data_IF_823596907454
#
_entry.id   IF_823596907454
#
_cell.length_a   1.000
_cell.length_b   1.000
_cell.length_c   1.000
_cell.angle_alpha   90.00
_cell.angle_beta   90.00
_cell.angle_gamma   90.00
#
_symmetry.space_group_name_H-M   'P 1'
#
loop_
_entity.id
_entity.type
_entity.pdbx_description
1 polymer ?
#
# COMPACT_ATOMS: atom_id res chain seq x y z
N UNK A 1 -16.32 38.88 31.88
CA UNK A 1 -16.55 37.97 31.41
C UNK A 1 -15.66 36.76 30.89
N UNK A 2 -15.15 36.04 31.51
CA UNK A 2 -14.69 34.78 31.05
C UNK A 2 -15.11 33.50 29.96
N UNK A 3 -15.56 33.78 28.12
CA UNK A 3 -16.31 32.32 28.19
C UNK A 3 -14.94 31.33 28.10
N UNK A 4 -15.52 30.59 29.09
CA UNK A 4 -14.77 29.12 28.57
C UNK A 4 -16.29 28.55 27.61
N UNK A 5 -14.77 28.62 26.33
CA UNK A 5 -15.33 27.67 25.18
C UNK A 5 -15.85 26.02 25.59
N UNK A 6 -16.76 25.96 25.54
CA UNK A 6 -17.06 24.44 25.94
C UNK A 6 -16.20 23.21 25.13
N UNK A 7 -15.39 22.61 25.78
CA UNK A 7 -14.54 21.10 25.76
C UNK A 7 -15.53 20.57 24.75
N UNK A 8 -15.13 20.38 23.93
CA UNK A 8 -15.76 19.47 23.26
C UNK A 8 -15.56 17.37 23.91
N UNK A 9 -16.89 17.13 24.34
CA UNK A 9 -16.46 16.20 25.31
C UNK A 9 -16.72 14.86 24.02
N UNK A 10 -15.99 14.46 23.22
CA UNK A 10 -16.49 12.69 22.61
C UNK A 10 -17.97 12.06 23.13
N UNK A 11 -18.97 11.80 22.64
CA UNK A 11 -19.89 11.10 23.03
C UNK A 11 -19.26 9.55 23.18
N UNK A 12 -20.50 8.36 23.94
CA UNK A 12 -19.94 7.13 23.83
C UNK A 12 -19.51 6.24 22.48
N UNK A 13 -20.26 7.44 21.52
CA UNK A 13 -20.53 6.38 19.81
C UNK A 13 -18.95 7.10 19.19
N UNK A 14 -18.26 8.48 19.86
CA UNK A 14 -17.63 8.39 19.03
C UNK A 14 -16.03 7.91 19.54
N UNK A 15 -16.28 7.46 20.82
CA UNK A 15 -15.47 6.68 21.75
C UNK A 15 -15.20 4.83 21.23
N UNK A 16 -16.73 4.27 20.87
CA UNK A 16 -16.78 2.87 20.34
C UNK A 16 -16.14 3.09 19.01
N UNK A 17 -16.22 4.18 18.35
CA UNK A 17 -16.02 4.12 16.80
C UNK A 17 -14.16 4.08 16.89
N UNK A 18 -13.69 4.65 17.36
CA UNK A 18 -12.42 4.98 17.63
C UNK A 18 -11.25 4.02 18.49
N UNK A 19 -12.12 3.20 19.16
CA UNK A 19 -11.54 1.91 19.70
C UNK A 19 -11.56 0.88 18.16
N UNK A 20 -13.00 1.14 18.04
CA UNK A 20 -12.86 -0.13 16.39
C UNK A 20 -12.48 -0.09 15.48
N UNK A 21 -11.63 1.25 15.42
CA UNK A 21 -10.53 1.78 14.36
C UNK A 21 -9.25 1.49 14.72
N UNK A 22 -9.22 1.72 15.89
CA UNK A 22 -7.49 1.75 16.49
C UNK A 22 -7.28 -0.03 16.22
N UNK A 23 -8.22 -1.25 16.73
CA UNK A 23 -8.28 -2.75 16.73
C UNK A 23 -8.43 -2.83 15.90
N UNK A 24 -9.30 -2.74 14.54
CA UNK A 24 -8.99 -2.94 13.25
C UNK A 24 -7.87 -2.63 12.34
N UNK A 25 -7.31 -1.50 12.78
CA UNK A 25 -5.92 -0.81 12.41
C UNK A 25 -4.74 -1.66 12.75
N UNK A 26 -4.78 -1.92 13.84
CA UNK A 26 -3.37 -3.19 15.12
C UNK A 26 -3.82 -4.38 14.27
N UNK A 27 -5.04 -4.96 14.12
CA UNK A 27 -5.21 -6.29 13.35
C UNK A 27 -4.09 -6.11 11.79
N UNK A 28 -5.04 -5.40 11.27
CA UNK A 28 -4.20 -4.65 9.55
C UNK A 28 -2.89 -4.83 9.52
N UNK A 29 -2.28 -4.29 10.38
CA UNK A 29 -0.37 -3.67 10.48
C UNK A 29 0.13 -5.18 11.05
N UNK A 30 -0.37 -5.87 11.85
CA UNK A 30 0.23 -7.02 12.78
C UNK A 30 -0.19 -8.20 11.00
N UNK A 31 -1.66 -8.14 10.79
CA UNK A 31 -1.35 -8.81 9.52
C UNK A 31 -0.32 -8.80 8.47
N UNK A 32 -0.22 -7.51 8.10
CA UNK A 32 0.95 -6.95 7.36
C UNK A 32 2.07 -7.42 7.66
N UNK A 33 2.76 -7.19 8.84
CA UNK A 33 4.35 -8.04 9.52
C UNK A 33 4.02 -9.41 9.36
N UNK A 34 3.25 -10.00 9.57
CA UNK A 34 3.49 -11.24 9.70
C UNK A 34 3.63 -11.90 8.25
N UNK A 35 2.39 -11.41 7.62
CA UNK A 35 2.38 -12.07 6.05
C UNK A 35 4.10 -11.70 5.65
N UNK A 36 4.25 -10.06 6.03
CA UNK A 36 6.03 -9.94 5.44
C UNK A 36 7.36 -10.65 5.71
N UNK A 37 6.66 -11.38 7.12
CA UNK A 37 7.76 -12.24 7.80
C UNK A 37 7.85 -13.73 7.38
N UNK A 38 6.53 -14.15 7.10
CA UNK A 38 6.22 -15.37 6.10
C UNK A 38 6.79 -15.54 4.69
N UNK A 39 6.89 -14.33 4.32
CA UNK A 39 7.00 -14.27 2.92
C UNK A 39 8.81 -13.80 2.54
N UNK A 40 9.07 -13.41 3.46
CA UNK A 40 10.80 -13.21 3.42
C UNK A 40 11.10 -14.77 4.04
N UNK A 41 10.84 -15.48 4.92
CA UNK A 41 10.91 -16.74 5.68
C UNK A 41 11.48 -17.79 4.12
N UNK A 42 10.25 -17.68 3.50
CA UNK A 42 10.07 -18.84 2.36
C UNK A 42 10.96 -18.41 1.17
N UNK A 43 11.20 -17.26 0.86
CA UNK A 43 12.36 -16.39 -0.46
C UNK A 43 13.31 -16.55 0.23
N UNK A 44 13.59 -16.53 1.41
CA UNK A 44 15.18 -15.97 1.79
C UNK A 44 16.15 -17.18 1.59
N UNK A 45 16.13 -19.03 1.50
CA UNK A 45 16.96 -19.65 1.14
C UNK A 45 17.09 -19.88 -0.41
N UNK A 46 16.52 -18.93 -1.25
CA UNK A 46 16.60 -18.74 -2.63
C UNK A 46 16.96 -20.10 -3.11
N UNK A 47 16.07 -21.11 -3.06
CA UNK A 47 15.68 -22.12 -3.70
C UNK A 47 14.52 -22.29 -4.06
N UNK A 48 13.77 -22.98 -5.06
CA UNK A 48 12.75 -23.26 -5.67
C UNK A 48 11.60 -22.07 -5.63
N UNK A 49 11.98 -20.97 -5.94
CA UNK A 49 11.59 -19.36 -5.56
C UNK A 49 10.13 -19.44 -5.74
N UNK A 50 9.41 -19.52 -5.67
CA UNK A 50 7.79 -19.12 -6.53
C UNK A 50 7.54 -17.40 -6.43
N UNK A 51 7.64 -16.95 -7.59
CA UNK A 51 7.71 -15.40 -8.05
C UNK A 51 6.29 -15.21 -8.58
N UNK A 52 5.19 -14.45 -8.55
CA UNK A 52 4.12 -14.26 -9.25
C UNK A 52 4.88 -13.30 -10.30
N UNK A 53 4.36 -13.07 -11.48
CA UNK A 53 5.11 -12.14 -12.67
C UNK A 53 3.45 -12.24 -13.37
N UNK A 54 3.43 -10.87 -14.06
CA UNK A 54 2.53 -10.72 -14.99
C UNK A 54 2.99 -10.83 -16.20
N UNK A 55 2.38 -10.98 -17.47
CA UNK A 55 2.56 -11.60 -18.65
C UNK A 55 2.27 -10.38 -19.37
N UNK A 56 2.77 -9.81 -20.38
CA UNK A 56 2.30 -8.60 -21.95
C UNK A 56 1.02 -9.10 -22.28
N UNK A 57 0.31 -10.02 -22.17
CA UNK A 57 -0.55 -10.98 -23.25
C UNK A 57 0.01 -12.21 -23.47
N UNK A 58 0.73 -12.50 -23.21
CA UNK A 58 1.46 -14.05 -23.98
C UNK A 58 0.36 -15.23 -24.25
N UNK A 59 0.04 -15.79 -25.44
CA UNK A 59 -0.58 -17.04 -25.56
C UNK A 59 0.05 -17.89 -24.80
N UNK A 60 -0.86 -18.65 -24.28
CA UNK A 60 -0.45 -20.16 -23.58
C UNK A 60 -1.37 -21.52 -23.55
N UNK A 61 -1.17 -22.32 -23.69
CA UNK A 61 -2.43 -23.57 -23.82
C UNK A 61 -2.61 -23.80 -22.20
N UNK A 62 -4.11 -24.08 -21.88
CA UNK A 62 -4.26 -24.49 -20.83
C UNK A 62 -5.82 -25.43 -20.97
N UNK A 63 -5.47 -26.85 -20.12
CA UNK A 63 -6.47 -27.92 -20.15
C UNK A 63 -7.90 -27.72 -19.67
N UNK A 64 -8.29 -26.59 -19.94
CA UNK A 64 -10.38 -25.93 -20.01
C UNK A 64 -10.88 -26.55 -20.95
N UNK A 65 -10.75 -27.13 -21.93
CA UNK A 65 -11.29 -27.79 -23.23
C UNK A 65 -12.23 -29.08 -22.35
N UNK A 66 -13.42 -29.83 -23.02
CA UNK A 66 -13.55 -30.64 -22.72
C UNK A 66 -12.87 -32.19 -22.61
N UNK A 67 -13.13 -32.93 -21.71
CA UNK A 67 -12.30 -33.92 -21.33
C UNK A 67 -10.89 -33.47 -21.26
N UNK A 68 -10.76 -32.53 -20.81
CA UNK A 68 -9.36 -31.87 -20.50
C UNK A 68 -8.15 -31.26 -21.99
N UNK A 69 -9.02 -31.12 -23.02
CA UNK A 69 -8.71 -30.48 -24.15
C UNK A 69 -7.87 -29.16 -24.04
N UNK A 70 -6.89 -29.10 -24.70
CA UNK A 70 -5.83 -27.68 -24.89
C UNK A 70 -6.38 -26.36 -25.28
N UNK A 71 -6.92 -25.62 -24.96
CA UNK A 71 -7.48 -24.35 -25.73
C UNK A 71 -6.38 -23.08 -25.05
N UNK A 72 -6.77 -22.26 -26.35
CA UNK A 72 -5.51 -21.04 -26.27
C UNK A 72 -6.10 -20.31 -25.29
N UNK A 73 -5.55 -19.67 -24.21
CA UNK A 73 -5.54 -18.43 -23.54
C UNK A 73 -4.56 -17.35 -23.63
N UNK A 74 -5.11 -16.19 -23.18
CA UNK A 74 -4.53 -15.04 -22.79
C UNK A 74 -3.62 -15.10 -21.27
N UNK A 75 -2.16 -15.16 -21.47
CA UNK A 75 -1.96 -15.22 -19.69
C UNK A 75 -1.45 -13.62 -19.47
N UNK A 76 -2.25 -13.61 -18.48
CA UNK A 76 -1.98 -12.27 -17.39
C UNK A 76 -1.47 -12.58 -16.44
N UNK A 77 -1.94 -13.36 -15.39
CA UNK A 77 -0.52 -13.89 -14.05
C UNK A 77 -0.07 -15.15 -14.70
N UNK A 78 0.88 -15.35 -13.76
CA UNK A 78 1.25 -16.94 -12.89
C UNK A 78 1.91 -16.73 -12.23
N UNK A 79 2.52 -18.07 -11.28
CA UNK A 79 3.33 -17.92 -10.23
C UNK A 79 4.51 -19.07 -11.56
N UNK A 80 5.84 -18.41 -11.65
CA UNK A 80 6.49 -18.96 -11.82
C UNK A 80 7.42 -19.53 -10.79
N UNK A 81 8.69 -20.35 -11.17
CA UNK A 81 9.07 -20.92 -9.77
C UNK A 81 10.60 -21.23 -10.56
N UNK A 82 11.49 -20.70 -9.91
CA UNK A 82 12.66 -20.59 -10.28
C UNK A 82 13.70 -21.62 -9.67
N UNK A 83 14.92 -21.82 -10.15
CA UNK A 83 15.46 -22.72 -9.15
C UNK A 83 16.15 -22.07 -8.27
N UNK A 84 16.93 -20.56 -8.41
CA UNK A 84 17.67 -19.93 -7.68
C UNK A 84 17.32 -18.22 -8.32
N UNK A 85 17.10 -17.11 -7.90
CA UNK A 85 16.85 -15.85 -7.98
C UNK A 85 18.68 -14.98 -8.25
N UNK A 86 18.65 -14.16 -9.11
CA UNK A 86 19.99 -13.32 -9.13
C UNK A 86 19.80 -12.39 -7.98
N UNK A 87 20.74 -11.98 -7.19
CA UNK A 87 20.68 -11.54 -6.05
C UNK A 87 20.11 -10.27 -6.17
N UNK A 88 19.88 -9.19 -7.29
CA UNK A 88 19.30 -8.42 -7.08
C UNK A 88 17.67 -8.48 -7.05
N UNK A 89 17.45 -9.53 -7.61
CA UNK A 89 16.04 -9.83 -8.38
C UNK A 89 15.37 -10.61 -6.45
N UNK A 90 16.06 -11.27 -5.55
CA UNK A 90 16.00 -11.66 -4.21
C UNK A 90 15.86 -10.71 -3.71
N UNK A 91 16.86 -9.55 -3.66
CA UNK A 91 16.21 -8.71 -2.96
C UNK A 91 15.63 -7.57 -2.85
N UNK A 92 15.29 -7.39 -4.65
CA UNK A 92 13.56 -6.85 -4.61
C UNK A 92 12.34 -7.51 -4.21
N UNK A 93 12.60 -9.07 -3.98
CA UNK A 93 11.13 -9.66 -3.89
C UNK A 93 11.27 -9.92 -2.21
N UNK A 94 12.42 -9.35 -1.26
CA UNK A 94 12.21 -9.35 0.33
C UNK A 94 11.94 -7.72 0.34
N UNK A 95 12.35 -6.98 -0.56
CA UNK A 95 11.82 -5.66 0.01
C UNK A 95 10.80 -5.09 -0.51
N UNK A 96 9.60 -6.15 -1.11
CA UNK A 96 8.34 -5.60 -1.52
C UNK A 96 7.42 -5.56 -0.41
N UNK A 97 7.93 -7.27 0.41
CA UNK A 97 6.46 -7.24 1.91
C UNK A 97 7.12 -5.92 2.86
N UNK A 98 8.38 -5.68 2.55
CA UNK A 98 8.68 -4.77 4.00
C UNK A 98 8.37 -3.88 3.39
N UNK A 99 8.32 -2.79 2.22
CA UNK A 99 8.25 -1.51 1.57
C UNK A 99 6.32 -1.94 1.69
N UNK A 100 5.71 -3.00 1.34
CA UNK A 100 4.20 -2.88 1.67
C UNK A 100 4.08 -2.81 3.23
N UNK A 101 4.23 -3.44 3.86
CA UNK A 101 3.80 -3.75 5.53
C UNK A 101 4.47 -2.28 6.03
N UNK A 102 5.45 -1.58 5.52
CA UNK A 102 5.84 -0.32 6.36
C UNK A 102 4.95 0.83 5.75
N UNK A 103 4.39 0.80 4.58
CA UNK A 103 3.57 1.91 4.13
C UNK A 103 2.53 1.54 4.66
N UNK A 104 1.95 -0.12 4.74
CA UNK A 104 0.44 0.26 5.72
C UNK A 104 0.52 0.48 7.00
N UNK A 105 1.63 0.12 7.90
CA UNK A 105 2.00 0.80 9.00
C UNK A 105 1.81 2.38 9.07
N UNK A 106 3.01 3.06 8.39
CA UNK A 106 2.75 4.52 8.92
C UNK A 106 1.52 5.38 8.12
N UNK A 107 0.77 4.55 7.25
CA UNK A 107 -0.64 5.12 6.70
C UNK A 107 -1.99 5.00 8.35
N UNK A 108 -1.65 3.77 8.61
CA UNK A 108 -2.94 3.51 9.78
C UNK A 108 -2.21 4.09 10.81
N UNK A 109 -0.87 4.69 11.32
CA UNK A 109 -0.51 5.41 12.54
C UNK A 109 -0.72 6.97 12.10
N UNK A 110 -0.49 7.46 10.82
CA UNK A 110 -1.09 8.79 10.81
C UNK A 110 -2.86 8.82 10.41
N UNK A 111 -3.47 7.79 10.53
CA UNK A 111 -4.99 8.09 10.53
C UNK A 111 -5.29 7.85 12.14
N UNK A 112 -4.79 6.76 12.63
CA UNK A 112 -5.11 6.55 13.96
C UNK A 112 -4.65 8.41 14.83
N UNK A 113 -3.58 8.36 14.64
CA UNK A 113 -3.24 10.18 15.36
C UNK A 113 -4.23 10.83 14.55
N UNK A 114 -4.70 10.90 13.52
CA UNK A 114 -5.26 11.70 13.69
C UNK A 114 -6.92 11.89 13.49
N UNK A 115 -7.71 10.84 13.93
CA UNK A 115 -8.62 10.53 14.56
C UNK A 115 -8.74 10.72 15.65
N UNK A 116 -7.56 10.25 17.01
CA UNK A 116 -7.64 11.03 18.19
C UNK A 116 -7.94 12.19 18.22
N UNK A 117 -6.77 12.89 17.51
CA UNK A 117 -6.88 14.43 17.34
C UNK A 117 -8.50 15.17 17.49
N UNK A 118 -8.85 14.39 16.07
CA UNK A 118 -10.33 14.63 15.90
C UNK A 118 -11.21 15.00 16.92
N UNK A 119 -10.97 13.49 18.03
CA UNK A 119 -12.13 13.39 18.95
C UNK A 119 -11.59 14.49 20.21
N UNK A 120 -10.51 14.79 20.31
CA UNK A 120 -10.05 15.76 21.18
C UNK A 120 -10.92 17.27 20.45
N UNK A 121 -11.42 17.30 19.73
CA UNK A 121 -11.89 18.70 19.20
C UNK A 121 -10.79 19.21 18.35
N UNK A 122 -9.67 18.72 18.23
CA UNK A 122 -8.96 19.55 17.25
C UNK A 122 -9.15 19.10 15.66
N UNK A 123 -9.34 19.24 15.03
CA UNK A 123 -9.77 19.24 13.45
C UNK A 123 -8.66 19.61 12.93
N UNK A 124 -8.63 21.02 12.47
CA UNK A 124 -7.35 21.51 11.60
C UNK A 124 -6.27 22.07 12.46
N UNK A 125 -4.93 21.53 11.97
CA UNK A 125 -3.83 22.13 12.79
C UNK A 125 -2.70 21.51 12.28
N UNK A 126 -1.77 22.51 12.29
CA UNK A 126 -0.31 22.09 11.22
C UNK A 126 0.29 20.74 11.62
N UNK A 127 -0.40 19.54 12.78
CA UNK A 127 0.15 18.42 13.23
C UNK A 127 -0.99 17.73 12.41
N UNK A 128 -2.15 17.78 12.49
CA UNK A 128 -3.08 17.38 11.38
C UNK A 128 -2.48 17.33 9.83
N UNK A 129 -2.56 18.43 9.26
CA UNK A 129 -1.98 18.86 7.95
C UNK A 129 -1.08 17.53 7.59
N UNK A 130 0.37 17.93 8.38
CA UNK A 130 1.56 16.60 8.09
C UNK A 130 1.17 15.36 8.19
N UNK A 131 -0.01 14.72 9.00
CA UNK A 131 -0.71 13.44 9.26
C UNK A 131 -1.34 12.94 7.58
N UNK A 132 -2.09 14.53 7.51
CA UNK A 132 -3.01 13.81 5.99
C UNK A 132 -1.68 13.60 4.98
N UNK A 133 -0.79 14.90 4.91
CA UNK A 133 0.24 14.72 3.77
C UNK A 133 1.33 13.49 3.88
N UNK A 134 1.67 13.16 4.91
CA UNK A 134 2.41 11.84 4.72
C UNK A 134 1.44 10.71 5.13
N UNK A 135 0.48 10.16 5.45
CA UNK A 135 -0.45 9.47 4.86
C UNK A 135 -0.75 9.20 3.15
N UNK A 136 -0.61 10.32 2.40
CA UNK A 136 -1.01 10.27 1.43
C UNK A 136 -0.30 10.04 0.55
N UNK A 137 1.42 10.52 0.67
CA UNK A 137 2.78 10.53 0.09
C UNK A 137 2.83 9.07 0.19
N UNK A 138 3.08 8.91 1.57
CA UNK A 138 3.64 7.51 2.06
C UNK A 138 2.72 6.00 1.36
N UNK A 139 1.27 6.32 0.93
CA UNK A 139 0.41 5.77 -0.09
C UNK A 139 0.72 5.71 -0.76
N UNK A 140 1.09 6.64 -1.99
CA UNK A 140 1.31 6.63 -3.04
C UNK A 140 3.09 5.87 -3.11
N UNK A 141 3.77 6.43 -2.76
CA UNK A 141 5.20 5.84 -2.92
C UNK A 141 4.53 4.03 -2.60
N UNK A 142 3.96 3.68 -1.98
CA UNK A 142 4.05 2.52 -1.51
C UNK A 142 3.08 1.57 -2.89
N UNK A 143 2.31 2.16 -2.98
CA UNK A 143 1.23 2.28 -4.55
C UNK A 143 2.11 2.05 -5.77
N UNK A 144 3.32 2.70 -6.01
CA UNK A 144 4.55 2.46 -7.08
C UNK A 144 5.28 1.07 -6.69
N UNK A 145 5.77 1.63 -5.88
CA UNK A 145 7.00 0.98 -4.85
C UNK A 145 6.48 -1.06 -5.30
N UNK A 146 5.60 -1.14 -4.46
CA UNK A 146 5.73 -2.29 -4.61
C UNK A 146 5.08 -3.11 -5.67
N UNK A 147 4.57 -2.33 -6.62
CA UNK A 147 4.52 -3.52 -7.92
C UNK A 147 5.62 -3.23 -8.52
N UNK A 148 6.38 -2.44 -8.74
CA UNK A 148 7.83 -2.40 -8.90
C UNK A 148 9.14 -3.39 -8.48
N UNK A 149 9.09 -3.61 -7.30
CA UNK A 149 9.72 -4.58 -6.64
C UNK A 149 9.28 -5.52 -7.10
N UNK A 150 8.22 -5.96 -7.08
CA UNK A 150 7.65 -7.23 -7.49
C UNK A 150 7.79 -7.20 -9.13
N UNK A 151 7.15 -6.49 -9.54
CA UNK A 151 7.97 -6.86 -11.61
C UNK A 151 9.63 -6.91 -11.50
N UNK A 152 10.58 -6.36 -10.92
CA UNK A 152 12.01 -6.17 -10.79
C UNK A 152 12.13 -8.18 -10.26
N UNK A 153 11.60 -8.56 -9.47
CA UNK A 153 12.18 -9.66 -9.38
C UNK A 153 11.10 -10.66 -10.46
N UNK A 154 10.43 -10.56 -10.75
CA UNK A 154 9.72 -11.23 -11.78
C UNK A 154 10.38 -11.59 -12.77
N UNK A 155 10.94 -9.97 -13.62
CA UNK A 155 12.21 -9.71 -14.51
C UNK A 155 13.21 -10.70 -14.33
N UNK A 156 13.74 -10.98 -12.81
CA UNK A 156 14.81 -12.03 -12.42
C UNK A 156 14.12 -13.14 -12.59
N UNK A 157 13.12 -13.45 -12.10
CA UNK A 157 12.90 -15.24 -12.42
C UNK A 157 12.51 -15.28 -14.27
N UNK A 158 12.23 -14.84 -14.72
CA UNK A 158 11.96 -15.22 -16.10
C UNK A 158 13.39 -14.91 -16.82
N UNK A 159 14.24 -13.94 -16.70
CA UNK A 159 15.76 -14.46 -17.48
C UNK A 159 16.22 -15.86 -16.73
N UNK A 160 16.31 -15.78 -15.76
CA UNK A 160 16.58 -17.14 -15.11
C UNK A 160 15.92 -18.85 -15.67
N UNK A 161 14.37 -18.48 -15.77
CA UNK A 161 14.14 -19.63 -16.11
C UNK A 161 13.86 -19.63 -18.00
N UNK A 162 14.47 -18.77 -18.37
CA UNK A 162 14.56 -18.84 -19.68
C UNK A 162 15.80 -18.40 -20.79
N UNK A 163 16.82 -18.35 -20.11
CA UNK A 163 18.07 -18.16 -20.38
C UNK A 163 18.38 -17.45 -20.99
N UNK A 164 17.07 -16.05 -20.43
CA UNK A 164 17.35 -14.36 -21.09
C UNK A 164 16.57 -14.42 -22.13
N UNK A 165 16.08 -15.53 -22.68
CA UNK A 165 15.50 -15.29 -24.14
C UNK A 165 14.11 -14.52 -23.98
N UNK A 166 13.78 -14.84 -23.10
CA UNK A 166 11.96 -14.32 -22.85
C UNK A 166 11.96 -12.53 -22.36
N UNK A 167 11.47 -12.35 -23.65
CA UNK A 167 11.20 -10.49 -23.13
C UNK A 167 9.77 -10.23 -22.74
N UNK A 168 9.77 -9.90 -21.76
CA UNK A 168 8.35 -9.31 -20.60
C UNK A 168 8.52 -7.87 -20.71
N UNK A 169 7.86 -6.98 -21.49
CA UNK A 169 7.60 -5.73 -20.78
C UNK A 169 6.30 -5.47 -20.48
N UNK A 170 6.41 -5.52 -19.07
CA UNK A 170 4.85 -5.38 -18.26
C UNK A 170 5.17 -3.32 -17.71
N UNK A 171 4.30 -2.59 -17.85
CA UNK A 171 4.18 -1.86 -16.37
C UNK A 171 3.77 -2.02 -15.20
N UNK A 172 4.07 -2.23 -14.40
CA UNK A 172 3.95 -2.51 -13.19
C UNK A 172 2.92 -1.83 -12.58
N UNK A 173 3.10 -0.38 -12.71
CA UNK A 173 1.84 0.72 -11.93
C UNK A 173 0.52 0.66 -12.81
N UNK A 174 -0.48 0.43 -12.21
CA UNK A 174 -1.59 0.94 -13.02
C UNK A 174 -2.19 2.53 -12.49
N UNK A 175 -2.02 2.99 -13.77
CA UNK A 175 -1.91 4.78 -13.74
C UNK A 175 -3.02 5.04 -13.53
N UNK A 176 -4.22 4.80 -14.14
CA UNK A 176 -5.46 5.08 -13.41
C UNK A 176 -5.77 5.49 -11.88
N UNK A 177 -5.34 3.95 -10.99
CA UNK A 177 -5.85 4.10 -10.19
C UNK A 177 -4.93 4.99 -8.92
N UNK A 178 -3.83 4.95 -9.57
CA UNK A 178 -2.54 5.80 -9.48
C UNK A 178 -2.98 7.24 -9.13
N UNK A 179 -3.23 7.51 -10.21
CA UNK A 179 -3.78 9.47 -10.45
C UNK A 179 -4.69 9.62 -9.80
N UNK A 180 -6.25 8.90 -9.39
CA UNK A 180 -6.76 9.01 -8.36
C UNK A 180 -6.70 8.88 -7.36
N UNK A 181 -5.89 7.84 -6.59
CA UNK A 181 -5.64 8.03 -5.51
C UNK A 181 -4.44 9.35 -4.93
N UNK A 182 -3.99 10.05 -5.78
CA UNK A 182 -2.65 11.05 -5.95
C UNK A 182 -4.09 12.18 -6.17
N UNK A 183 -4.82 12.55 -6.47
CA UNK A 183 -6.48 13.35 -6.80
C UNK A 183 -6.65 13.69 -5.25
N UNK A 184 -6.75 12.44 -4.40
CA UNK A 184 -7.48 12.50 -3.46
C UNK A 184 -6.79 12.69 -2.13
N UNK A 185 -5.60 12.07 -1.97
CA UNK A 185 -4.34 12.99 -1.28
C UNK A 185 -4.20 14.74 -1.16
N UNK A 186 -4.01 14.89 -2.71
CA UNK A 186 -3.77 16.17 -2.79
C UNK A 186 -5.20 17.07 -2.55
N UNK A 187 -5.95 16.84 -2.51
CA UNK A 187 -7.64 17.52 -2.35
C UNK A 187 -7.55 17.06 -0.68
N UNK A 188 -7.47 16.70 -0.46
CA UNK A 188 -7.33 15.81 1.52
C UNK A 188 -6.01 17.27 1.63
N UNK A 189 -5.29 17.42 1.43
CA UNK A 189 -4.08 17.99 1.63
C UNK A 189 -4.26 19.29 1.99
N UNK A 190 -5.08 19.48 0.58
CA UNK A 190 -5.29 21.59 0.69
C UNK A 190 -6.54 21.71 1.63
N UNK A 191 -7.57 20.78 1.03
CA UNK A 191 -8.94 21.04 2.19
C UNK A 191 -8.20 21.24 3.81
N UNK A 192 -6.94 20.03 4.25
CA UNK A 192 -6.52 20.58 5.91
C UNK A 192 -5.67 21.97 5.99
N UNK A 193 -4.98 22.10 4.64
CA UNK A 193 -3.87 23.19 4.75
C UNK A 193 -5.10 24.97 4.95
N UNK A 194 -6.41 24.48 4.14
CA UNK A 194 -7.02 25.91 3.80
C UNK A 194 -7.73 25.96 5.26
N UNK A 195 -8.58 25.01 5.65
CA UNK A 195 -8.87 24.27 7.28
C UNK A 195 -8.09 25.07 8.24
N UNK A 196 -6.39 24.29 8.07
CA UNK A 196 -5.83 25.36 9.16
C UNK A 196 -5.53 26.76 9.53
N UNK A 197 -5.65 27.36 7.75
CA UNK A 197 -5.46 28.65 7.88
C UNK A 197 -6.70 29.42 8.31
N UNK A 198 -8.09 28.91 7.95
CA UNK A 198 -9.07 29.36 8.15
C UNK A 198 -9.53 29.71 10.22
N UNK A 199 -8.82 28.37 10.55
CA UNK A 199 -8.96 28.03 11.84
C UNK A 199 -8.00 29.21 12.64
N UNK A 200 -6.60 29.58 12.02
CA UNK A 200 -5.77 30.39 13.35
C UNK A 200 -6.08 31.70 12.80
N UNK A 201 -7.18 32.24 11.77
CA UNK A 201 -7.41 33.79 11.74
C UNK A 201 -8.68 34.18 12.62
N UNK A 202 -9.55 33.01 12.33
CA UNK A 202 -10.15 32.86 13.41
C UNK A 202 -9.95 33.42 15.05
N UNK A 203 -9.29 32.70 15.41
CA UNK A 203 -8.02 32.75 17.24
C UNK A 203 -7.15 33.89 16.94
N UNK A 204 -7.29 34.63 16.02
CA UNK A 204 -6.16 35.99 15.84
C UNK A 204 -7.61 36.86 16.41
N UNK A 205 -8.71 37.12 15.72
CA UNK A 205 -9.50 37.78 16.33
C UNK A 205 -10.12 38.12 17.31
N UNK A 206 -9.33 37.30 18.27
CA UNK A 206 -10.60 37.45 19.94
C UNK A 206 -9.30 37.70 20.54
#
# INVERSE_FOLDING_TARGET
MTTTTPLYRPSRGDLVAMWTFLVAGAAIAVGAVVSAVLRIIEVLPNRDVQVAAEFAGTVAEAPIGPDGALLPVILDRATITAETLPMLSLVALVAEPVVAAATVIVVIACLVMLGWSVTRGVVFSRRNTRLVTIAGFTGLLGYAAVPFLANMAANGAFAEVSDRTFDNVVIAVDLAPFFLLAFIAALAAVVFSIGERLQRDNEGLV
#
